data_IF_872217968966
#
_entry.id   IF_872217968966
#
_cell.length_a   1.000
_cell.length_b   1.000
_cell.length_c   1.000
_cell.angle_alpha   90.00
_cell.angle_beta   90.00
_cell.angle_gamma   90.00
#
_symmetry.space_group_name_H-M   'P 1'
#
loop_
_entity.id
_entity.type
_entity.pdbx_description
1 polymer ?
#
# COMPACT_ATOMS: atom_id res chain seq x y z
N UNK A 1 -50.76 22.46 -6.65
CA UNK A 1 -49.48 21.27 -6.10
C UNK A 1 -49.47 20.59 -6.96
N UNK A 2 -47.96 20.71 -7.93
CA UNK A 2 -47.34 20.11 -9.16
C UNK A 2 -47.28 18.41 -8.81
N UNK A 3 -47.54 17.48 -9.86
CA UNK A 3 -47.53 16.01 -9.56
C UNK A 3 -46.00 15.86 -9.14
N UNK A 4 -45.68 15.21 -8.72
CA UNK A 4 -44.38 14.43 -8.39
C UNK A 4 -44.11 13.49 -9.36
N UNK A 5 -43.15 13.11 -10.00
CA UNK A 5 -42.46 12.24 -10.83
C UNK A 5 -43.29 12.17 -12.48
N UNK A 6 -43.58 13.12 -13.03
CA UNK A 6 -43.74 13.50 -14.31
C UNK A 6 -42.87 13.06 -15.03
N UNK A 7 -41.83 12.65 -14.93
CA UNK A 7 -40.79 12.73 -16.15
C UNK A 7 -40.06 11.39 -15.09
N UNK A 8 -40.02 10.13 -16.06
CA UNK A 8 -39.15 9.01 -15.86
C UNK A 8 -37.32 9.36 -15.43
N UNK A 9 -36.84 10.49 -16.44
CA UNK A 9 -35.29 11.14 -16.40
C UNK A 9 -35.34 12.08 -15.11
N UNK A 10 -36.30 12.66 -14.42
CA UNK A 10 -36.34 13.61 -12.93
C UNK A 10 -36.56 12.40 -11.76
N UNK A 11 -37.35 11.38 -11.93
CA UNK A 11 -37.38 10.32 -11.48
C UNK A 11 -36.21 9.89 -10.89
N UNK A 12 -35.03 9.14 -11.94
CA UNK A 12 -33.91 8.86 -11.96
C UNK A 12 -32.80 10.08 -11.10
N UNK A 13 -32.78 10.78 -11.66
CA UNK A 13 -31.74 11.76 -11.40
C UNK A 13 -32.17 12.14 -9.54
N UNK A 14 -33.43 12.40 -9.19
CA UNK A 14 -33.83 12.13 -7.61
C UNK A 14 -33.51 10.99 -7.10
N UNK A 15 -33.59 9.69 -7.55
CA UNK A 15 -32.98 8.73 -6.98
C UNK A 15 -31.36 8.81 -6.93
N UNK A 16 -31.21 9.11 -7.67
CA UNK A 16 -29.39 9.28 -7.82
C UNK A 16 -29.32 10.02 -6.40
N UNK A 17 -29.30 10.82 -6.34
CA UNK A 17 -28.73 11.99 -5.60
C UNK A 17 -28.96 11.38 -4.17
N UNK A 18 -30.59 10.70 -4.19
CA UNK A 18 -30.74 9.99 -2.66
C UNK A 18 -30.10 8.70 -2.27
N UNK A 19 -29.62 7.96 -3.45
CA UNK A 19 -28.48 7.43 -2.86
C UNK A 19 -27.22 7.77 -2.38
N UNK A 20 -26.52 9.07 -3.06
CA UNK A 20 -25.61 10.04 -2.55
C UNK A 20 -25.81 10.62 -1.45
N UNK A 21 -26.95 10.06 -0.32
CA UNK A 21 -27.55 10.74 0.94
C UNK A 21 -27.47 12.20 0.95
N UNK A 22 -27.36 13.19 -0.20
CA UNK A 22 -27.06 14.33 0.03
C UNK A 22 -28.92 15.29 -0.01
N UNK A 23 -29.50 14.61 -0.31
CA UNK A 23 -31.01 15.35 -0.01
C UNK A 23 -32.53 14.68 0.44
N UNK A 24 -32.31 14.40 1.93
CA UNK A 24 -32.50 13.85 3.02
C UNK A 24 -33.46 14.96 4.09
N UNK A 25 -34.78 15.09 3.40
CA UNK A 25 -35.76 14.67 3.36
C UNK A 25 -36.66 15.08 2.63
N UNK A 26 -36.16 15.98 1.33
CA UNK A 26 -37.15 16.87 0.59
C UNK A 26 -37.73 15.89 -0.99
N UNK A 27 -36.74 14.85 -0.82
CA UNK A 27 -36.88 14.06 -2.18
C UNK A 27 -38.29 13.30 -1.73
N UNK A 28 -38.28 12.90 -0.34
CA UNK A 28 -39.11 11.55 0.27
C UNK A 28 -40.51 12.17 0.64
N UNK A 29 -40.12 13.59 1.33
CA UNK A 29 -41.53 14.57 1.94
C UNK A 29 -42.66 14.48 0.85
N UNK A 30 -43.06 14.85 -0.14
CA UNK A 30 -44.54 14.92 -0.90
C UNK A 30 -44.96 13.05 -1.18
N UNK A 31 -44.22 12.47 -1.68
CA UNK A 31 -44.69 10.88 -1.41
C UNK A 31 -45.19 10.25 0.27
N UNK A 32 -44.02 10.60 1.19
CA UNK A 32 -44.90 10.26 2.17
C UNK A 32 -45.67 10.59 2.36
N UNK A 33 -46.66 12.35 2.34
CA UNK A 33 -47.90 12.87 3.02
C UNK A 33 -48.57 12.29 1.89
N UNK A 34 -48.82 11.40 1.05
CA UNK A 34 -49.84 10.77 0.35
C UNK A 34 -50.14 9.30 0.51
N UNK A 35 -48.63 8.55 1.15
CA UNK A 35 -49.46 6.97 1.66
C UNK A 35 -48.14 7.11 2.26
N UNK A 36 -48.45 6.07 4.08
CA UNK A 36 -46.76 5.47 4.50
C UNK A 36 -46.46 4.43 3.56
N UNK A 37 -46.91 3.81 2.75
CA UNK A 37 -46.91 2.40 1.77
C UNK A 37 -45.61 3.31 0.72
N UNK A 38 -45.49 4.59 0.41
CA UNK A 38 -44.31 4.85 -0.31
C UNK A 38 -43.13 5.03 0.24
N UNK A 39 -43.10 5.51 1.28
CA UNK A 39 -42.04 5.05 2.22
C UNK A 39 -41.31 4.05 2.36
N UNK A 40 -42.16 2.91 2.78
CA UNK A 40 -41.17 1.94 2.60
C UNK A 40 -40.94 1.60 1.24
N UNK A 41 -41.17 1.69 0.09
CA UNK A 41 -40.24 1.76 -1.35
C UNK A 41 -38.69 2.45 -1.02
N UNK A 42 -38.64 3.20 -0.42
CA UNK A 42 -37.58 4.37 -0.42
C UNK A 42 -37.13 3.81 0.93
N UNK A 43 -36.93 3.11 1.73
CA UNK A 43 -36.36 2.68 2.72
C UNK A 43 -35.73 0.92 2.60
N UNK A 44 -36.17 0.57 1.66
CA UNK A 44 -35.29 -0.81 1.26
C UNK A 44 -34.95 -0.70 -0.02
N UNK A 45 -35.30 1.04 -0.98
CA UNK A 45 -34.17 0.92 -2.13
C UNK A 45 -32.63 1.59 -1.18
N UNK A 46 -33.02 2.36 -0.42
CA UNK A 46 -31.59 3.07 0.79
C UNK A 46 -31.04 1.61 0.99
N UNK A 47 -31.92 0.79 1.66
CA UNK A 47 -30.89 -0.63 2.78
C UNK A 47 -30.28 -1.32 1.40
N UNK A 48 -30.85 -1.42 0.32
CA UNK A 48 -30.03 -2.48 -1.13
C UNK A 48 -29.27 -1.56 -1.63
N UNK A 49 -29.28 0.05 -1.77
CA UNK A 49 -27.90 0.60 -2.36
C UNK A 49 -27.17 0.99 -1.60
N UNK A 50 -27.58 1.00 -0.23
CA UNK A 50 -26.46 1.79 0.27
C UNK A 50 -25.75 0.74 1.18
N UNK A 51 -26.19 -0.64 1.32
CA UNK A 51 -25.32 -1.62 1.91
C UNK A 51 -24.93 -2.68 0.62
N UNK A 52 -25.49 -3.26 -0.12
CA UNK A 52 -25.64 -4.31 -1.19
C UNK A 52 -24.49 -3.03 -2.08
N UNK A 53 -25.10 -2.07 -2.82
CA UNK A 53 -24.56 -1.59 -3.95
C UNK A 53 -23.13 -1.26 -3.71
N UNK A 54 -23.28 -0.17 -2.33
CA UNK A 54 -21.84 0.23 -1.96
C UNK A 54 -20.82 -0.80 -1.52
N UNK A 55 -21.60 -1.49 -1.46
CA UNK A 55 -20.39 -2.57 -0.67
C UNK A 55 -19.97 -3.48 -2.09
N UNK A 56 -20.20 -4.15 -2.87
CA UNK A 56 -19.89 -4.64 -4.28
C UNK A 56 -19.43 -4.06 -4.78
N UNK A 57 -19.55 -2.25 -5.03
CA UNK A 57 -18.62 -1.58 -5.79
C UNK A 57 -17.16 -1.17 -5.13
N UNK A 58 -17.24 -1.28 -3.88
CA UNK A 58 -16.05 -1.30 -2.77
C UNK A 58 -15.12 -2.85 -3.13
N UNK A 59 -15.95 -3.47 -2.88
CA UNK A 59 -15.10 -4.62 -2.87
C UNK A 59 -14.13 -4.95 -4.52
N UNK A 60 -14.95 -4.38 -5.30
CA UNK A 60 -14.55 -4.38 -7.12
C UNK A 60 -12.91 -3.69 -6.59
N UNK A 61 -13.55 -2.02 -6.48
CA UNK A 61 -12.40 -1.63 -6.61
C UNK A 61 -11.27 -2.05 -5.54
N UNK A 62 -11.50 -2.57 -4.10
CA UNK A 62 -10.32 -2.83 -3.33
C UNK A 62 -9.46 -4.28 -3.55
N UNK A 63 -10.08 -5.22 -4.33
CA UNK A 63 -9.55 -6.22 -5.13
C UNK A 63 -8.58 -5.82 -6.38
N UNK A 64 -9.35 -5.03 -7.09
CA UNK A 64 -8.42 -4.23 -8.93
C UNK A 64 -7.23 -3.58 -7.70
N UNK A 65 -7.13 -2.72 -6.75
CA UNK A 65 -6.59 -1.81 -6.24
C UNK A 65 -5.27 -2.53 -5.51
N UNK A 66 -5.85 -3.72 -4.74
CA UNK A 66 -4.67 -4.66 -4.27
C UNK A 66 -4.16 -6.08 -5.10
N UNK A 67 -4.72 -6.29 -6.40
CA UNK A 67 -3.92 -6.54 -7.63
C UNK A 67 -3.01 -5.84 -8.02
N UNK A 68 -3.06 -4.68 -8.75
CA UNK A 68 -2.33 -3.66 -9.32
C UNK A 68 -1.14 -3.88 -8.32
N UNK A 69 -1.59 -3.01 -6.97
CA UNK A 69 -0.61 -3.11 -5.88
C UNK A 69 0.29 -4.10 -6.09
N UNK A 70 -0.11 -5.14 -5.87
CA UNK A 70 0.45 -6.54 -5.70
C UNK A 70 1.57 -6.27 -6.94
N UNK A 71 0.80 -5.65 -8.55
CA UNK A 71 2.20 -6.25 -9.51
C UNK A 71 3.01 -5.35 -9.27
N UNK A 72 2.71 -4.05 -9.06
CA UNK A 72 3.75 -3.01 -8.99
C UNK A 72 4.99 -3.28 -7.87
N UNK A 73 4.15 -3.95 -6.48
CA UNK A 73 5.30 -4.41 -5.86
C UNK A 73 6.54 -5.53 -6.47
N UNK A 74 5.74 -6.48 -7.16
CA UNK A 74 6.35 -7.80 -7.63
C UNK A 74 7.56 -7.59 -9.07
N UNK A 75 6.85 -6.44 -9.51
CA UNK A 75 7.60 -5.82 -10.82
C UNK A 75 8.94 -4.54 -10.03
N UNK A 76 8.60 -4.16 -8.94
CA UNK A 76 9.39 -3.26 -8.08
C UNK A 76 10.92 -4.70 -7.64
N UNK A 77 10.25 -5.07 -7.19
CA UNK A 77 11.04 -5.99 -6.79
C UNK A 77 12.28 -7.24 -7.61
N UNK A 78 11.48 -7.75 -8.51
CA UNK A 78 12.04 -8.28 -9.71
C UNK A 78 13.11 -6.92 -10.41
N UNK A 79 12.86 -5.97 -10.88
CA UNK A 79 13.91 -5.06 -11.50
C UNK A 79 14.96 -4.91 -10.62
N UNK A 80 14.66 -4.43 -8.88
CA UNK A 80 15.67 -4.67 -7.97
C UNK A 80 16.41 -5.69 -8.10
N UNK A 81 16.53 -6.48 -7.65
CA UNK A 81 16.94 -8.58 -8.12
C UNK A 81 17.68 -8.21 -9.48
N UNK A 82 16.64 -7.59 -10.54
CA UNK A 82 17.82 -7.57 -11.94
C UNK A 82 18.42 -6.67 -11.85
N UNK A 83 18.17 -5.66 -11.84
CA UNK A 83 19.64 -4.08 -11.37
C UNK A 83 20.50 -4.98 -10.26
N UNK A 84 20.46 -5.76 -9.33
CA UNK A 84 21.83 -6.26 -8.18
C UNK A 84 22.45 -7.13 -8.82
N UNK A 85 21.75 -8.29 -9.45
CA UNK A 85 22.46 -9.19 -10.54
C UNK A 85 23.65 -8.83 -11.13
N UNK A 86 23.41 -7.59 -12.18
CA UNK A 86 23.94 -7.27 -13.12
C UNK A 86 25.35 -5.87 -12.46
N UNK A 87 24.76 -5.29 -10.72
CA UNK A 87 26.04 -4.46 -10.71
C UNK A 87 26.94 -5.74 -9.95
N UNK A 88 26.22 -6.93 -9.60
CA UNK A 88 27.33 -8.20 -8.92
C UNK A 88 28.02 -8.37 -10.23
N UNK A 89 27.37 -8.86 -11.62
CA UNK A 89 28.05 -9.06 -12.96
C UNK A 89 29.48 -8.11 -13.25
N UNK A 90 29.33 -6.55 -12.60
CA UNK A 90 30.56 -5.76 -13.04
C UNK A 90 31.02 -5.40 -12.26
N UNK A 91 31.04 -5.57 -10.54
CA UNK A 91 31.61 -5.48 -9.64
C UNK A 91 32.69 -6.57 -9.73
N UNK A 92 31.92 -7.66 -9.60
CA UNK A 92 32.73 -9.33 -9.48
C UNK A 92 34.13 -9.08 -9.74
N UNK A 93 35.13 -9.79 -8.97
CA UNK A 93 36.97 -10.06 -9.02
C UNK A 93 36.68 -11.39 -9.36
N UNK A 94 37.60 -11.86 -9.88
CA UNK A 94 38.05 -13.40 -9.93
C UNK A 94 39.21 -13.48 -8.56
N UNK A 95 38.58 -14.38 -7.88
CA UNK A 95 39.74 -14.65 -7.07
C UNK A 95 39.70 -16.44 -6.71
N UNK A 96 41.53 -16.91 -8.15
CA UNK A 96 41.17 -17.77 -8.33
C UNK A 96 39.67 -18.97 -9.41
N UNK A 97 39.32 -19.67 -8.76
CA UNK A 97 38.35 -19.87 -9.34
C UNK A 97 36.84 -19.29 -9.35
N UNK A 98 36.78 -18.52 -7.99
CA UNK A 98 35.66 -18.08 -7.28
C UNK A 98 35.50 -16.88 -8.28
N UNK A 99 34.19 -16.52 -8.88
CA UNK A 99 33.81 -14.94 -8.82
C UNK A 99 32.94 -14.47 -8.30
N UNK A 100 33.91 -13.41 -7.09
CA UNK A 100 33.55 -12.93 -5.66
C UNK A 100 33.58 -11.63 -5.62
N UNK A 101 32.85 -10.47 -4.63
CA UNK A 101 33.33 -9.41 -4.30
C UNK A 101 33.86 -9.10 -3.15
N UNK A 102 35.00 -8.12 -3.02
CA UNK A 102 35.82 -7.86 -2.26
C UNK A 102 35.29 -6.85 -1.36
N UNK A 103 35.50 -6.79 0.25
CA UNK A 103 35.29 -5.82 1.32
C UNK A 103 35.10 -4.50 0.61
N UNK A 104 36.35 -3.97 -0.06
CA UNK A 104 36.95 -2.76 -0.33
C UNK A 104 35.19 -2.50 -1.58
N UNK A 105 35.37 -3.13 -2.38
CA UNK A 105 34.34 -3.34 -3.33
C UNK A 105 33.10 -2.78 -2.68
N UNK A 106 33.15 -3.22 -2.13
CA UNK A 106 31.29 -3.70 -1.13
C UNK A 106 31.03 -2.41 -0.03
N UNK A 107 32.14 -1.73 0.50
CA UNK A 107 32.22 -0.73 0.88
C UNK A 107 31.93 0.73 0.07
N UNK A 108 32.45 0.64 -1.19
CA UNK A 108 32.42 1.78 -2.06
C UNK A 108 30.56 2.02 -2.73
N UNK A 109 30.54 0.47 -2.58
CA UNK A 109 28.84 0.21 -3.62
C UNK A 109 28.16 0.72 -2.57
N UNK A 110 28.19 0.80 -1.37
CA UNK A 110 27.31 0.64 0.05
C UNK A 110 26.74 1.93 0.04
N UNK A 111 28.57 2.68 -0.15
CA UNK A 111 28.40 3.67 0.20
C UNK A 111 27.85 5.13 -1.01
N UNK A 112 27.52 4.54 -1.52
CA UNK A 112 27.11 5.07 -3.20
C UNK A 112 25.23 4.57 -3.27
N UNK A 113 25.06 3.70 -2.48
CA UNK A 113 23.71 3.19 -2.53
C UNK A 113 22.84 3.85 -1.33
N UNK A 114 23.86 3.88 -0.37
CA UNK A 114 22.90 4.52 1.15
C UNK A 114 24.15 5.47 1.52
N UNK A 115 23.72 6.54 0.90
CA UNK A 115 24.35 7.88 1.31
C UNK A 115 23.73 8.04 2.65
N UNK A 116 24.71 8.58 3.65
CA UNK A 116 24.38 8.48 5.27
C UNK A 116 24.44 7.53 5.68
N UNK A 117 24.40 6.24 5.67
CA UNK A 117 24.58 5.22 6.84
C UNK A 117 26.22 4.97 7.43
N UNK A 118 26.23 5.47 8.41
CA UNK A 118 27.67 4.42 9.25
C UNK A 118 28.60 3.55 8.72
N UNK A 119 29.76 3.88 8.46
CA UNK A 119 30.82 2.53 8.44
C UNK A 119 30.71 1.51 9.66
N UNK A 120 30.07 1.44 10.62
CA UNK A 120 29.31 0.23 11.30
C UNK A 120 28.05 -0.82 10.67
N UNK A 121 27.43 0.27 9.75
CA UNK A 121 26.01 -0.17 9.34
C UNK A 121 26.86 -1.23 8.04
N UNK A 122 27.52 -0.70 7.46
CA UNK A 122 27.92 -1.16 6.32
C UNK A 122 28.84 -2.63 6.53
N UNK A 123 29.49 -2.49 7.61
CA UNK A 123 30.18 -4.13 7.89
C UNK A 123 28.98 -4.82 8.64
N UNK A 124 28.44 -4.18 9.51
CA UNK A 124 26.86 -5.15 9.76
C UNK A 124 26.00 -5.70 8.83
N UNK A 125 25.82 -5.04 7.99
CA UNK A 125 25.49 -5.59 6.68
C UNK A 125 26.54 -6.43 5.90
N UNK A 126 27.89 -6.57 5.90
CA UNK A 126 28.46 -7.62 5.41
C UNK A 126 28.54 -8.47 6.21
N UNK A 127 28.43 -8.55 8.07
CA UNK A 127 28.67 -9.79 8.49
C UNK A 127 27.36 -10.56 8.28
N UNK A 128 26.33 -9.77 8.08
CA UNK A 128 24.63 -10.77 7.83
C UNK A 128 24.79 -11.79 6.58
N UNK A 129 25.24 -10.71 5.71
CA UNK A 129 25.79 -11.80 4.01
C UNK A 129 26.89 -12.68 4.33
N UNK A 130 27.37 -12.38 4.72
CA UNK A 130 28.96 -13.13 4.67
C UNK A 130 28.79 -14.31 5.92
N UNK A 131 27.83 -15.23 5.44
CA UNK A 131 27.45 -16.80 6.16
C UNK A 131 28.71 -17.46 6.85
N UNK A 132 29.88 -17.15 5.80
CA UNK A 132 31.21 -18.35 5.72
C UNK A 132 32.36 -17.36 6.34
N UNK A 133 31.70 -16.30 6.79
CA UNK A 133 32.51 -15.35 7.01
C UNK A 133 34.48 -15.14 6.79
N UNK A 134 34.30 -15.59 5.15
CA UNK A 134 35.50 -15.06 4.40
C UNK A 134 35.77 -13.62 3.71
N UNK A 135 35.46 -12.94 4.32
CA UNK A 135 35.31 -11.63 4.17
C UNK A 135 35.05 -10.98 2.88
N UNK A 136 34.28 -11.94 2.00
CA UNK A 136 33.72 -12.19 0.58
C UNK A 136 32.84 -11.89 0.15
N UNK A 137 32.17 -11.66 -0.84
CA UNK A 137 30.68 -11.92 -0.80
C UNK A 137 30.36 -12.85 -2.21
N UNK A 138 30.06 -13.69 -2.25
CA UNK A 138 29.12 -15.05 -3.27
C UNK A 138 28.09 -14.08 -4.21
N UNK A 139 27.72 -14.51 -5.51
CA UNK A 139 26.67 -13.66 -6.15
C UNK A 139 25.36 -14.20 -5.23
N UNK A 140 24.91 -15.31 -4.90
CA UNK A 140 24.08 -15.50 -3.80
C UNK A 140 24.31 -14.99 -2.50
N UNK A 141 24.64 -14.57 -1.96
CA UNK A 141 24.61 -13.96 -0.39
C UNK A 141 24.76 -12.30 -1.15
N UNK A 142 25.35 -11.79 -2.22
CA UNK A 142 25.13 -10.64 -2.63
C UNK A 142 23.70 -10.55 -2.91
N UNK A 143 23.20 -11.30 -3.54
CA UNK A 143 21.83 -10.85 -3.90
C UNK A 143 20.83 -11.14 -3.13
N UNK A 144 20.67 -11.31 -1.35
CA UNK A 144 20.21 -11.91 -0.40
C UNK A 144 19.99 -10.22 0.05
N UNK A 145 21.19 -9.21 -0.15
CA UNK A 145 20.86 -7.55 0.26
C UNK A 145 19.48 -7.32 -0.60
N UNK A 146 18.74 -8.05 -1.58
CA UNK A 146 17.56 -7.75 -1.72
C UNK A 146 16.64 -7.89 -0.23
N UNK A 147 16.91 -8.95 0.10
CA UNK A 147 16.02 -9.35 1.43
C UNK A 147 16.05 -8.79 2.65
N UNK A 148 17.24 -8.32 2.97
CA UNK A 148 17.81 -7.42 3.98
C UNK A 148 17.24 -6.04 4.23
N UNK A 149 17.30 -5.20 2.47
CA UNK A 149 16.85 -4.12 2.47
C UNK A 149 14.79 -4.29 2.82
N UNK A 150 14.60 -4.83 2.42
CA UNK A 150 13.16 -5.34 2.74
C UNK A 150 12.27 -5.50 4.48
N UNK A 151 13.51 -6.06 5.05
CA UNK A 151 13.58 -6.38 5.97
C UNK A 151 13.71 -5.07 7.38
N UNK A 152 14.53 -4.05 7.19
CA UNK A 152 14.60 -2.83 7.25
C UNK A 152 13.74 -1.65 6.73
N UNK A 153 13.07 -1.80 6.16
CA UNK A 153 11.51 -1.07 6.03
C UNK A 153 10.65 -1.55 6.82
N UNK A 154 10.86 -2.29 7.85
CA UNK A 154 9.53 -3.04 8.81
C UNK A 154 10.60 -2.76 10.05
N UNK A 155 11.62 -1.85 10.64
CA UNK A 155 11.95 -1.44 11.37
C UNK A 155 10.97 -0.75 12.05
N UNK A 156 9.38 -1.12 12.55
CA UNK A 156 8.82 -0.58 13.47
C UNK A 156 9.12 0.60 13.49
N UNK A 157 9.01 2.15 12.90
CA UNK A 157 9.03 3.41 13.58
C UNK A 157 8.61 3.24 14.96
N UNK A 158 9.18 2.68 16.32
CA UNK A 158 8.49 3.13 17.47
C UNK A 158 8.90 4.39 17.80
N UNK A 159 8.08 5.60 16.87
CA UNK A 159 8.12 7.12 16.92
C UNK A 159 6.25 7.20 17.52
N UNK A 160 6.61 6.92 18.57
CA UNK A 160 5.39 7.73 19.29
C UNK A 160 4.47 8.35 18.14
N UNK A 161 3.30 7.65 18.27
CA UNK A 161 2.59 8.51 17.49
C UNK A 161 2.23 9.94 17.13
N UNK A 162 2.18 10.49 15.99
CA UNK A 162 2.24 12.41 16.38
C UNK A 162 1.00 12.28 17.05
N UNK A 163 0.12 11.53 17.51
CA UNK A 163 -1.18 11.95 18.59
C UNK A 163 -0.69 11.53 19.79
N UNK A 164 0.37 11.07 20.49
CA UNK A 164 1.28 10.67 21.65
C UNK A 164 2.40 11.47 21.80
N UNK A 165 2.86 12.50 21.00
CA UNK A 165 3.73 13.10 21.16
C UNK A 165 3.22 14.97 21.45
N UNK A 166 1.25 14.94 20.82
CA UNK A 166 0.61 15.93 20.84
C UNK A 166 -0.53 15.82 22.44
N UNK A 167 -0.27 14.63 22.85
CA UNK A 167 -1.90 14.46 23.87
C UNK A 167 -1.19 13.24 24.52
N UNK A 168 -0.53 13.45 25.54
CA UNK A 168 0.44 12.63 26.19
C UNK A 168 -0.41 11.85 27.52
N UNK A 169 -1.54 12.85 27.63
CA UNK A 169 -2.49 12.08 28.53
C UNK A 169 -3.27 11.28 28.48
N UNK A 170 -3.26 10.96 27.19
CA UNK A 170 -4.85 9.92 27.10
C UNK A 170 -4.27 8.56 26.80
N UNK A 171 -2.79 8.51 27.00
CA UNK A 171 -2.56 7.06 26.85
C UNK A 171 -1.95 6.26 27.89
N UNK A 172 -1.50 7.23 29.06
CA UNK A 172 -1.19 6.61 30.79
C UNK A 172 -2.20 6.70 31.66
N UNK A 173 -3.63 5.69 31.14
CA UNK A 173 -4.63 5.14 31.98
C UNK A 173 -4.75 4.23 31.90
#
# INVERSE_FOLDING_TARGET
>A
GEPYFRNYLECIWDLYVLVTTANNPDVMMPAYDRSNWFALFFVIYLIVCLYIFMSVVLATIYNNYKTNLKNEIKAAVFLKRQKLAKAFDLLKVKRGNKEVLTYSTWKQFVSIILPGKSEVHTDLLMKILDQDNTNVLNKKSFLNLTDLFHVKLTEVKDRLTLLEQFFPYVYNH
#
